data_IF_695325269809
#
_entry.id   IF_695325269809
#
_cell.length_a   1.000
_cell.length_b   1.000
_cell.length_c   1.000
_cell.angle_alpha   90.00
_cell.angle_beta   90.00
_cell.angle_gamma   90.00
#
_symmetry.space_group_name_H-M   'P 1'
#
loop_
_entity.id
_entity.type
_entity.pdbx_description
1 polymer ?
#
# COMPACT_ATOMS: atom_id res chain seq x y z
N UNK A 1 -10.45 -22.05 17.21
CA UNK A 1 -10.55 -20.68 16.56
C UNK A 1 -9.29 -20.06 15.97
N UNK A 2 -9.01 -19.74 15.47
CA UNK A 2 -7.76 -19.01 14.85
C UNK A 2 -7.61 -17.62 15.20
N UNK A 3 -6.21 -16.88 15.36
CA UNK A 3 -5.77 -15.35 15.56
C UNK A 3 -5.54 -15.50 14.28
N UNK A 4 -5.91 -14.11 13.61
CA UNK A 4 -5.50 -13.44 12.47
C UNK A 4 -4.87 -11.86 12.47
N UNK A 5 -3.92 -11.66 11.92
CA UNK A 5 -3.21 -10.52 11.91
C UNK A 5 -3.59 -9.94 10.31
N UNK A 6 -4.51 -9.00 10.58
CA UNK A 6 -4.78 -7.75 9.61
C UNK A 6 -3.84 -6.84 8.83
N UNK A 7 -3.57 -6.49 8.17
CA UNK A 7 -2.26 -5.40 7.97
C UNK A 7 -3.26 -4.18 6.87
N UNK A 8 -3.55 -3.45 7.03
CA UNK A 8 -4.22 -2.65 5.82
C UNK A 8 -3.46 -0.94 5.53
N UNK A 9 -3.56 -0.60 4.26
CA UNK A 9 -2.92 0.79 3.95
C UNK A 9 -4.22 1.56 3.29
N UNK A 10 -4.75 3.16 4.41
CA UNK A 10 -5.69 3.39 3.53
C UNK A 10 -5.39 5.07 3.68
N UNK A 11 -5.47 5.77 2.75
CA UNK A 11 -5.06 7.52 2.85
C UNK A 11 -5.87 8.11 3.48
N UNK A 12 -6.43 7.71 4.51
CA UNK A 12 -6.93 8.47 5.33
C UNK A 12 -7.62 7.61 6.53
N UNK A 13 -7.36 8.19 7.92
CA UNK A 13 -7.30 7.84 9.67
C UNK A 13 -8.81 7.91 9.41
N UNK A 14 -9.36 8.68 9.14
CA UNK A 14 -10.78 8.82 9.81
C UNK A 14 -12.11 7.70 9.44
N UNK A 15 -12.42 7.25 10.80
CA UNK A 15 -13.50 6.19 10.84
C UNK A 15 -12.63 5.13 10.63
N UNK A 16 -11.94 4.88 9.82
CA UNK A 16 -11.29 3.81 9.68
C UNK A 16 -11.06 2.44 10.27
N UNK A 17 -10.70 2.62 11.55
CA UNK A 17 -10.47 1.64 12.38
C UNK A 17 -12.25 1.42 12.64
N UNK A 18 -12.81 2.42 12.70
CA UNK A 18 -14.50 1.81 13.37
C UNK A 18 -15.18 1.40 12.18
N UNK A 19 -14.94 1.09 10.86
CA UNK A 19 -15.19 0.61 9.73
C UNK A 19 -14.79 -0.93 9.53
N UNK A 20 -13.61 -0.83 9.54
CA UNK A 20 -12.84 -1.98 9.28
C UNK A 20 -13.34 -3.38 10.86
N UNK A 21 -13.34 -2.33 11.87
CA UNK A 21 -13.68 -3.15 13.21
C UNK A 21 -14.95 -3.81 13.09
N UNK A 22 -15.78 -2.56 12.49
CA UNK A 22 -17.55 -3.29 11.90
C UNK A 22 -17.10 -4.65 11.12
N UNK A 23 -16.58 -4.52 10.36
CA UNK A 23 -16.49 -5.79 9.05
C UNK A 23 -15.92 -6.94 9.91
N UNK A 24 -15.05 -6.75 10.51
CA UNK A 24 -14.21 -7.79 11.74
C UNK A 24 -15.21 -8.18 12.70
N UNK A 25 -16.16 -7.28 13.57
CA UNK A 25 -17.11 -7.79 14.41
C UNK A 25 -18.52 -8.69 13.35
N UNK A 26 -18.79 -8.66 12.69
CA UNK A 26 -19.96 -8.87 11.51
C UNK A 26 -19.78 -10.53 10.90
N UNK A 27 -17.87 -10.28 10.77
CA UNK A 27 -17.81 -11.86 10.55
C UNK A 27 -17.49 -12.81 11.52
N UNK A 28 -17.90 -12.19 12.94
CA UNK A 28 -17.74 -13.10 13.91
C UNK A 28 -16.20 -13.47 14.28
N UNK A 29 -15.62 -11.98 14.32
CA UNK A 29 -14.23 -11.91 15.15
C UNK A 29 -13.89 -11.00 15.86
N UNK A 30 -13.49 -11.22 16.77
CA UNK A 30 -13.47 -10.26 18.10
C UNK A 30 -11.89 -9.77 17.93
N UNK A 31 -11.55 -8.18 18.01
CA UNK A 31 -10.66 -7.48 18.18
C UNK A 31 -9.45 -7.99 19.52
N UNK A 32 -8.35 -8.43 19.12
CA UNK A 32 -7.47 -8.57 20.46
C UNK A 32 -6.55 -7.26 20.39
N UNK A 33 -5.90 -6.49 18.72
CA UNK A 33 -4.87 -5.88 19.37
C UNK A 33 -5.11 -4.76 18.14
N UNK A 34 -5.05 -3.93 18.37
CA UNK A 34 -5.17 -2.57 17.20
C UNK A 34 -3.80 -1.29 17.23
N UNK A 35 -3.26 -1.25 16.04
CA UNK A 35 -2.37 0.12 15.96
C UNK A 35 -2.86 1.17 14.77
N UNK A 36 -2.88 1.90 14.53
CA UNK A 36 -2.82 3.03 13.40
C UNK A 36 -1.86 3.75 13.58
N UNK A 37 -0.68 3.99 12.83
CA UNK A 37 0.71 4.41 12.11
C UNK A 37 0.72 5.37 10.99
N UNK A 38 1.08 6.54 11.49
CA UNK A 38 1.85 7.52 9.87
C UNK A 38 2.50 6.47 9.43
N UNK A 39 2.05 6.47 7.90
CA UNK A 39 3.10 5.92 6.82
C UNK A 39 3.56 6.94 5.91
N UNK A 40 4.56 7.19 5.33
CA UNK A 40 4.54 7.83 4.28
C UNK A 40 3.50 7.87 2.96
N UNK A 41 2.94 6.78 2.49
CA UNK A 41 2.17 6.20 1.56
C UNK A 41 0.33 6.26 2.35
N UNK A 42 0.84 6.48 3.58
CA UNK A 42 -0.59 6.51 4.29
C UNK A 42 -0.86 6.37 5.80
N UNK A 43 -1.90 5.66 6.14
CA UNK A 43 -2.62 5.33 7.26
C UNK A 43 -2.28 3.87 7.28
N UNK A 44 -1.27 3.19 7.95
CA UNK A 44 -1.39 1.80 7.89
C UNK A 44 -2.09 1.19 9.12
N UNK A 45 -3.15 0.40 9.19
CA UNK A 45 -3.83 -0.13 10.40
C UNK A 45 -3.35 -1.90 10.67
N UNK A 46 -2.86 -1.54 11.45
CA UNK A 46 -3.15 -3.16 11.79
C UNK A 46 -3.80 -3.65 12.49
N UNK A 47 -4.30 -4.87 12.92
CA UNK A 47 -5.27 -5.42 13.51
C UNK A 47 -5.10 -7.33 13.55
N UNK A 48 -4.76 -7.48 15.37
CA UNK A 48 -4.94 -8.72 15.49
C UNK A 48 -6.37 -9.31 16.15
N UNK A 49 -6.93 -9.92 15.27
CA UNK A 49 -8.51 -10.38 15.45
C UNK A 49 -8.48 -12.01 15.76
N UNK A 50 -9.07 -12.89 16.44
CA UNK A 50 -9.66 -13.97 16.95
C UNK A 50 -10.73 -14.63 16.71
N UNK A 51 -11.32 -15.53 16.16
CA UNK A 51 -12.57 -15.93 15.41
C UNK A 51 -12.35 -17.07 15.05
N UNK A 52 -13.76 -17.80 14.33
CA UNK A 52 -13.77 -19.08 13.83
C UNK A 52 -12.98 -19.37 12.46
N UNK A 53 -12.60 -20.28 12.42
CA UNK A 53 -11.78 -20.88 10.87
C UNK A 53 -12.76 -20.38 9.55
N UNK A 54 -14.05 -20.75 9.80
CA UNK A 54 -14.87 -20.81 8.85
C UNK A 54 -15.31 -19.58 8.42
N UNK A 55 -14.84 -17.90 8.94
CA UNK A 55 -15.18 -16.90 8.80
C UNK A 55 -14.12 -16.29 8.15
N UNK A 56 -12.95 -16.58 7.96
CA UNK A 56 -11.90 -16.48 7.37
C UNK A 56 -12.28 -15.69 6.18
N UNK A 57 -12.53 -16.28 4.75
CA UNK A 57 -12.73 -16.21 3.62
C UNK A 57 -13.10 -15.42 3.33
N UNK A 58 -14.74 -15.05 4.54
CA UNK A 58 -15.76 -13.90 4.19
C UNK A 58 -14.89 -12.81 4.54
N UNK A 59 -14.17 -12.62 5.93
CA UNK A 59 -13.93 -11.37 6.14
C UNK A 59 -12.83 -11.54 4.95
N UNK A 60 -12.01 -12.06 4.75
CA UNK A 60 -10.94 -11.94 3.11
C UNK A 60 -11.60 -11.15 2.21
N UNK A 61 -12.40 -11.31 2.12
CA UNK A 61 -13.72 -10.86 0.57
C UNK A 61 -14.39 -9.43 1.12
N UNK A 62 -14.83 -9.56 1.81
CA UNK A 62 -14.91 -8.18 2.68
C UNK A 62 -14.33 -6.75 2.75
N UNK A 63 -12.77 -7.09 3.34
CA UNK A 63 -11.67 -6.42 3.38
C UNK A 63 -11.38 -6.20 1.78
N UNK A 64 -11.25 -7.10 0.83
CA UNK A 64 -10.69 -6.91 -0.48
C UNK A 64 -11.93 -6.21 -1.09
N UNK A 65 -13.16 -5.68 -0.68
CA UNK A 65 -13.67 -5.21 -1.61
C UNK A 65 -14.41 -3.39 -0.86
N UNK A 66 -13.15 -3.57 0.71
CA UNK A 66 -13.21 -2.08 0.75
C UNK A 66 -12.69 -1.42 0.15
N UNK A 67 -13.24 -0.43 -0.05
CA UNK A 67 -12.49 0.96 -1.37
C UNK A 67 -11.71 1.79 -0.75
N UNK A 68 -11.55 1.92 0.64
CA UNK A 68 -10.95 2.58 1.16
C UNK A 68 -9.02 2.14 1.60
N UNK A 69 -9.54 0.77 1.62
CA UNK A 69 -7.69 0.29 1.48
C UNK A 69 -7.35 0.39 0.09
N UNK A 70 -6.19 0.92 0.72
CA UNK A 70 -5.34 0.87 -0.95
C UNK A 70 -4.98 -0.50 -1.16
N UNK A 71 -4.81 -1.45 0.01
CA UNK A 71 -3.79 -2.26 -0.12
C UNK A 71 -4.36 -2.98 1.43
N UNK A 72 -4.56 -4.60 1.46
CA UNK A 72 -4.52 -4.73 2.82
C UNK A 72 -3.72 -6.58 2.24
N UNK A 73 -3.34 -7.32 3.23
CA UNK A 73 -2.72 -8.63 3.85
C UNK A 73 -3.44 -9.27 5.03
N UNK A 74 -3.93 -10.37 4.94
CA UNK A 74 -4.21 -11.01 6.30
C UNK A 74 -3.58 -12.61 6.15
N UNK A 75 -2.92 -12.41 7.56
CA UNK A 75 -2.18 -13.82 7.92
C UNK A 75 -2.48 -14.37 8.91
N UNK A 76 -2.02 -15.88 9.23
CA UNK A 76 -1.99 -16.71 10.80
C UNK A 76 -1.16 -15.23 11.96
N UNK A 77 -1.88 -14.88 12.70
CA UNK A 77 -1.56 -14.31 14.18
C UNK A 77 0.00 -15.13 14.54
N UNK A 78 1.28 -15.09 14.95
CA UNK A 78 1.83 -15.68 15.73
C UNK A 78 2.64 -15.35 16.10
N UNK A 79 3.03 -15.26 17.50
CA UNK A 79 3.02 -14.32 19.22
C UNK A 79 4.83 -13.87 19.08
N UNK A 80 4.80 -13.46 18.71
CA UNK A 80 6.82 -12.87 19.13
C UNK A 80 7.34 -13.07 18.04
N UNK A 81 7.09 -12.68 16.67
CA UNK A 81 7.47 -12.29 15.60
C UNK A 81 6.96 -10.90 14.94
N UNK A 82 7.34 -9.91 15.17
CA UNK A 82 7.13 -8.54 14.65
C UNK A 82 7.51 -8.57 13.31
N UNK A 83 6.32 -8.80 12.27
CA UNK A 83 6.56 -8.79 11.09
C UNK A 83 6.69 -7.28 10.15
N UNK A 84 7.71 -7.51 9.51
CA UNK A 84 7.80 -6.21 8.75
C UNK A 84 7.06 -5.55 8.24
N UNK A 85 6.48 -3.98 8.53
CA UNK A 85 5.32 -3.53 8.01
C UNK A 85 5.30 -3.79 6.42
N UNK A 86 4.06 -3.80 5.85
CA UNK A 86 3.31 -3.43 4.82
C UNK A 86 3.28 -1.97 4.00
N UNK A 87 4.24 -1.83 3.31
CA UNK A 87 3.81 -0.17 2.89
C UNK A 87 3.27 -0.11 1.01
N UNK A 88 1.66 -0.47 1.20
CA UNK A 88 1.35 -0.51 -0.43
C UNK A 88 0.55 0.72 -0.91
N UNK A 89 1.65 1.49 -2.38
CA UNK A 89 0.98 2.88 -2.72
C UNK A 89 -0.12 2.19 -3.86
N UNK A 90 -0.99 3.86 -3.74
CA UNK A 90 -1.91 3.86 -4.26
C UNK A 90 -2.42 3.46 -5.67
N UNK A 91 -3.59 2.08 -5.98
CA UNK A 91 -4.52 2.53 -6.78
C UNK A 91 -5.12 3.31 -7.66
N UNK A 92 -4.37 3.83 -8.40
CA UNK A 92 -5.54 5.43 -9.25
C UNK A 92 -7.09 5.36 -9.32
N UNK A 93 -7.61 5.78 -7.96
CA UNK A 93 -9.18 6.07 -8.47
C UNK A 93 -8.73 8.19 -8.75
N UNK A 94 -8.94 8.01 -9.79
CA UNK A 94 -9.85 9.56 -10.44
C UNK A 94 -8.57 10.86 -9.62
N UNK A 95 -7.50 10.44 -10.21
CA UNK A 95 -6.96 12.21 -9.80
C UNK A 95 -7.59 12.96 -11.85
N UNK A 96 -8.61 14.10 -10.74
CA UNK A 96 -8.58 14.85 -12.13
C UNK A 96 -7.62 15.71 -11.78
N UNK A 97 -6.89 16.29 -12.84
CA UNK A 97 -5.86 17.39 -12.54
C UNK A 97 -6.73 18.58 -12.60
N UNK A 98 -6.09 19.69 -11.48
CA UNK A 98 -6.99 20.92 -10.90
C UNK A 98 -6.89 21.48 -12.77
N UNK A 99 -8.00 22.53 -12.83
CA UNK A 99 -8.10 23.24 -14.28
C UNK A 99 -6.97 24.25 -14.24
N UNK A 100 -6.63 24.20 -15.10
CA UNK A 100 -5.14 24.96 -15.58
C UNK A 100 -5.97 26.78 -15.60
N UNK A 101 -4.64 27.94 -14.99
CA UNK A 101 -5.54 28.83 -14.97
C UNK A 101 -5.61 29.82 -16.41
N UNK A 102 -6.68 29.95 -15.77
CA UNK A 102 -7.64 30.46 -17.32
C UNK A 102 -6.58 31.70 -17.88
N UNK A 103 -6.29 31.76 -19.47
CA UNK A 103 -6.00 32.48 -20.12
C UNK A 103 -6.91 33.30 -20.26
N UNK A 104 -6.78 34.49 -20.25
CA UNK A 104 -8.22 35.82 -20.78
C UNK A 104 -7.71 35.92 -22.08
N UNK A 105 -9.18 35.73 -22.69
CA UNK A 105 -9.98 36.43 -23.46
C UNK A 105 -11.17 36.65 -23.54
N UNK A 106 -11.74 37.59 -24.53
CA UNK A 106 -13.01 38.91 -24.16
C UNK A 106 -14.31 38.02 -23.96
N UNK A 107 -15.18 38.51 -23.27
CA UNK A 107 -16.24 37.91 -23.09
C UNK A 107 -17.49 38.54 -24.06
N UNK A 108 -18.29 37.90 -24.25
CA UNK A 108 -19.61 38.15 -24.79
C UNK A 108 -20.92 38.32 -23.69
N UNK A 109 -21.60 38.65 -24.41
CA UNK A 109 -23.14 39.64 -23.38
C UNK A 109 -24.25 38.82 -22.86
N UNK A 110 -25.32 39.02 -21.91
CA UNK A 110 -25.58 38.01 -20.95
C UNK A 110 -27.08 37.91 -21.26
N UNK A 111 -27.32 36.50 -20.30
CA UNK A 111 -28.81 36.05 -20.08
C UNK A 111 -29.87 35.71 -20.83
N UNK A 112 -31.01 35.24 -20.16
CA UNK A 112 -32.37 34.46 -19.47
C UNK A 112 -32.36 33.10 -19.27
N UNK A 113 -32.21 32.61 -18.09
CA UNK A 113 -33.23 32.81 -17.20
C UNK A 113 -34.76 32.33 -17.11
N UNK A 114 -34.53 31.36 -16.47
CA UNK A 114 -35.74 30.84 -15.47
C UNK A 114 -35.61 29.70 -14.64
N UNK A 115 -36.10 29.50 -13.17
CA UNK A 115 -36.57 29.48 -11.90
C UNK A 115 -37.88 28.75 -12.28
N UNK A 116 -38.23 27.47 -11.37
CA UNK A 116 -38.97 27.86 -9.79
C UNK A 116 -39.25 26.56 -9.21
N UNK A 117 -39.02 26.79 -8.15
CA UNK A 117 -39.77 25.52 -6.82
C UNK A 117 -41.20 25.71 -6.89
N UNK A 118 -41.82 25.47 -5.62
CA UNK A 118 -41.86 24.40 -4.61
C UNK A 118 -42.55 23.55 -4.12
N UNK A 119 -42.71 23.27 -3.22
CA UNK A 119 -43.50 22.74 -1.92
C UNK A 119 -44.37 21.51 -2.15
N UNK A 120 -44.45 20.77 -1.01
CA UNK A 120 -45.42 21.04 0.31
C UNK A 120 -45.37 19.25 1.15
N UNK A 121 -45.63 19.42 2.19
CA UNK A 121 -45.65 18.05 3.15
C UNK A 121 -47.19 18.38 3.94
N UNK A 122 -47.88 17.58 4.62
CA UNK A 122 -47.67 16.68 6.09
C UNK A 122 -48.85 15.77 5.97
N UNK A 123 -48.20 14.69 6.83
CA UNK A 123 -49.39 13.84 7.90
C UNK A 123 -50.51 13.00 7.57
N UNK A 124 -50.90 11.98 8.42
CA UNK A 124 -51.44 11.87 9.78
C UNK A 124 -51.53 10.04 10.27
N UNK A 125 -50.43 9.65 11.27
CA UNK A 125 -51.30 9.10 12.95
C UNK A 125 -52.05 8.56 13.15
N UNK A 126 -52.52 7.62 14.29
CA UNK A 126 -53.07 6.70 15.62
C UNK A 126 -53.07 5.06 15.37
N UNK A 127 -53.28 4.43 16.43
CA UNK A 127 -53.06 4.39 17.67
C UNK A 127 -54.04 3.28 18.09
N UNK A 128 -53.37 3.51 19.69
CA UNK A 128 -54.46 2.12 20.55
C UNK A 128 -54.02 0.60 20.81
N UNK A 129 -53.82 0.08 21.93
CA UNK A 129 -53.56 -0.35 23.28
C UNK A 129 -55.10 -1.19 23.66
N UNK A 130 -54.09 -3.02 24.27
CA UNK A 130 -54.12 -2.71 25.45
C UNK A 130 -54.90 -3.62 26.00
N UNK A 131 -55.45 -3.99 27.45
CA UNK A 131 -54.41 -4.93 28.33
C UNK A 131 -54.28 -6.20 29.03
N UNK A 132 -53.60 -7.35 29.92
CA UNK A 132 -54.05 -7.24 31.26
C UNK A 132 -52.78 -7.89 31.96
N UNK A 133 -52.81 -8.41 33.18
CA UNK A 133 -51.79 -9.12 33.99
C UNK A 133 -52.66 -9.54 35.16
N UNK A 134 -52.43 -10.39 36.35
CA UNK A 134 -51.10 -10.35 36.91
C UNK A 134 -50.65 -11.74 37.11
N UNK A 135 -49.53 -11.86 38.10
CA UNK A 135 -48.41 -13.28 38.53
C UNK A 135 -48.97 -13.63 40.14
N UNK A 136 -48.68 -14.85 40.47
CA UNK A 136 -47.63 -15.05 41.24
C UNK A 136 -46.29 -15.66 42.01
N UNK A 137 -45.69 -15.58 42.43
CA UNK A 137 -43.99 -16.04 42.89
C UNK A 137 -44.37 -17.71 43.48
N UNK A 138 -43.39 -18.29 43.69
CA UNK A 138 -42.62 -18.85 44.74
C UNK A 138 -41.05 -19.40 44.73
N UNK A 139 -40.50 -19.06 45.50
CA UNK A 139 -38.83 -19.37 45.28
C UNK A 139 -38.66 -20.80 46.62
N UNK A 140 -37.64 -21.25 47.47
CA UNK A 140 -37.03 -21.63 46.36
C UNK A 140 -36.81 -23.61 46.50
N UNK A 141 -35.95 -24.38 46.45
CA UNK A 141 -35.90 -26.21 47.69
C UNK A 141 -34.61 -26.08 47.09
N UNK A 142 -33.80 -26.54 48.11
CA UNK A 142 -32.41 -27.35 48.46
C UNK A 142 -32.01 -28.14 47.26
N UNK A 143 -30.35 -27.67 47.54
CA UNK A 143 -29.21 -28.44 46.71
C UNK A 143 -29.18 -29.76 47.43
N UNK A 144 -28.64 -30.55 47.03
CA UNK A 144 -27.75 -31.60 47.29
C UNK A 144 -26.11 -31.45 47.31
N UNK A 145 -25.45 -31.95 48.69
CA UNK A 145 -24.31 -32.14 48.92
C UNK A 145 -23.15 -32.57 47.55
N UNK A 146 -22.40 -31.94 46.59
CA UNK A 146 -21.26 -32.31 46.34
C UNK A 146 -20.07 -31.52 46.96
N UNK A 147 -19.28 -32.15 47.41
CA UNK A 147 -18.12 -32.45 47.88
C UNK A 147 -17.14 -31.45 46.79
N UNK A 148 -16.61 -30.42 47.53
CA UNK A 148 -15.74 -29.48 47.20
C UNK A 148 -14.71 -29.72 46.72
N UNK A 149 -13.78 -30.54 45.67
CA UNK A 149 -12.87 -30.49 45.47
C UNK A 149 -12.16 -28.69 45.14
N UNK A 150 -11.53 -28.30 45.84
CA UNK A 150 -10.77 -27.33 45.18
C UNK A 150 -9.71 -27.68 45.11
N UNK A 151 -9.71 -26.98 43.57
CA UNK A 151 -8.69 -26.59 42.78
C UNK A 151 -7.80 -25.88 43.21
N UNK A 152 -6.68 -26.20 44.47
CA UNK A 152 -5.48 -25.38 44.27
C UNK A 152 -5.03 -24.59 43.63
N UNK A 153 -5.23 -23.47 44.29
CA UNK A 153 -4.96 -22.17 43.28
C UNK A 153 -3.54 -22.66 43.03
N UNK A 154 -3.44 -22.39 41.47
CA UNK A 154 -2.31 -22.40 40.61
C UNK A 154 -1.78 -21.09 40.89
N UNK A 155 -0.32 -21.29 40.95
CA UNK A 155 -0.27 -19.42 41.49
C UNK A 155 -0.01 -18.80 40.29
N UNK A 156 -0.35 -17.72 40.12
CA UNK A 156 -0.49 -16.87 38.74
C UNK A 156 0.92 -17.19 37.87
N UNK A 157 0.76 -17.43 36.82
CA UNK A 157 1.94 -17.64 35.88
C UNK A 157 2.49 -16.33 35.83
N UNK A 158 3.61 -16.26 35.44
CA UNK A 158 4.64 -14.70 35.61
C UNK A 158 3.73 -13.90 34.45
N UNK A 159 2.80 -12.65 34.64
CA UNK A 159 2.75 -12.17 33.09
C UNK A 159 4.37 -12.37 32.54
N UNK A 160 4.19 -12.46 31.09
CA UNK A 160 5.33 -12.36 30.29
C UNK A 160 5.29 -11.01 30.30
N UNK A 161 6.96 -10.69 30.66
CA UNK A 161 7.56 -9.52 30.77
C UNK A 161 6.46 -8.51 29.51
N UNK A 162 6.20 -7.42 29.47
CA UNK A 162 5.58 -6.67 28.66
C UNK A 162 7.25 -6.27 27.92
N UNK A 163 7.38 -6.92 26.24
CA UNK A 163 8.39 -6.81 25.61
C UNK A 163 8.10 -5.21 25.14
N UNK A 164 9.02 -4.41 25.50
CA UNK A 164 8.48 -3.13 25.17
C UNK A 164 9.05 -3.29 23.17
N UNK A 165 7.57 -2.84 23.39
CA UNK A 165 7.48 -2.85 21.48
C UNK A 165 8.11 -1.92 21.33
N UNK A 166 10.08 -2.34 20.23
CA UNK A 166 10.25 -1.50 19.89
C UNK A 166 9.70 -0.27 19.03
N UNK A 167 10.22 0.63 19.21
CA UNK A 167 9.53 2.09 19.00
C UNK A 167 9.30 2.23 17.42
N UNK A 168 8.14 1.96 16.68
CA UNK A 168 8.41 2.44 15.02
C UNK A 168 9.02 4.07 14.97
N UNK A 169 10.48 3.60 14.09
CA UNK A 169 11.30 4.60 13.83
C UNK A 169 10.57 5.06 12.58
N UNK A 170 10.21 6.26 12.84
CA UNK A 170 10.14 7.18 11.31
C UNK A 170 11.47 7.20 10.81
N UNK A 171 11.47 6.66 9.49
CA UNK A 171 12.97 6.66 9.03
C UNK A 171 13.14 7.82 8.06
N UNK A 172 13.53 8.29 8.57
CA UNK A 172 13.94 10.06 7.93
C UNK A 172 14.57 9.62 6.24
N UNK A 173 14.19 9.84 5.26
CA UNK A 173 14.97 9.63 4.19
C UNK A 173 15.79 10.26 4.38
N UNK A 174 16.75 9.56 3.61
CA UNK A 174 18.67 9.88 3.63
C UNK A 174 18.69 9.80 2.13
N UNK A 175 19.70 10.91 1.96
CA UNK A 175 20.20 10.71 0.70
C UNK A 175 20.71 9.62 0.32
N UNK A 176 21.28 9.44 -1.32
CA UNK A 176 21.75 8.18 -1.53
C UNK A 176 23.36 7.68 -1.37
N UNK A 177 23.66 6.82 -0.93
CA UNK A 177 24.60 6.06 -0.20
C UNK A 177 25.68 6.32 -1.71
N UNK A 178 26.25 7.41 -2.03
CA UNK A 178 27.15 7.39 -3.60
C UNK A 178 27.88 6.48 -3.98
N UNK A 179 29.03 6.33 -2.40
CA UNK A 179 30.16 5.17 -2.62
C UNK A 179 29.57 4.21 -3.11
N UNK A 180 28.61 3.47 -2.37
CA UNK A 180 28.27 2.09 -2.32
C UNK A 180 27.50 1.76 -3.77
N UNK A 181 26.77 2.67 -5.28
CA UNK A 181 26.64 3.19 -6.02
C UNK A 181 27.43 3.14 -7.04
N UNK A 182 28.83 3.89 -6.74
CA UNK A 182 30.41 4.35 -7.40
C UNK A 182 30.30 2.97 -7.61
N UNK A 183 30.76 1.80 -6.49
CA UNK A 183 31.40 0.79 -6.30
C UNK A 183 30.44 -0.34 -7.03
N UNK A 184 28.93 0.00 -7.09
CA UNK A 184 28.29 -1.46 -8.05
C UNK A 184 28.94 -0.95 -9.59
N UNK A 185 28.66 0.58 -10.00
CA UNK A 185 28.79 0.90 -11.19
C UNK A 185 30.19 0.52 -11.53
N UNK A 186 31.27 0.51 -11.02
CA UNK A 186 32.50 -0.22 -11.49
C UNK A 186 32.56 -1.63 -12.19
N UNK A 187 31.45 -2.38 -12.20
CA UNK A 187 31.30 -3.56 -12.75
C UNK A 187 30.34 -3.16 -14.08
N UNK A 188 29.76 -2.44 -14.00
CA UNK A 188 28.86 -2.36 -15.28
C UNK A 188 28.98 -3.26 -16.80
N UNK A 189 30.18 -2.11 -17.22
CA UNK A 189 30.78 -2.43 -18.62
C UNK A 189 30.92 -3.82 -18.87
N UNK A 190 31.12 -4.29 -17.85
CA UNK A 190 31.38 -6.69 -18.13
C UNK A 190 30.30 -7.25 -17.72
N UNK A 191 29.38 -6.86 -16.66
CA UNK A 191 28.44 -7.39 -16.31
C UNK A 191 27.13 -7.15 -16.67
N UNK A 192 27.02 -6.15 -17.49
CA UNK A 192 25.29 -5.67 -18.34
C UNK A 192 25.04 -6.81 -19.17
N UNK A 193 24.02 -7.21 -19.48
CA UNK A 193 22.49 -6.94 -18.62
C UNK A 193 22.57 -7.77 -17.85
N UNK A 194 23.11 -8.80 -17.21
CA UNK A 194 23.81 -9.26 -15.74
C UNK A 194 23.74 -9.01 -14.36
N UNK A 195 23.04 -7.18 -14.12
CA UNK A 195 24.03 -6.67 -13.00
C UNK A 195 22.94 -6.98 -11.72
N UNK A 196 21.87 -7.96 -11.80
CA UNK A 196 20.68 -7.96 -10.57
C UNK A 196 21.17 -8.56 -9.80
N UNK A 197 22.48 -9.51 -9.68
CA UNK A 197 23.05 -9.70 -7.74
C UNK A 197 24.03 -8.40 -7.51
N UNK A 198 24.75 -7.93 -8.53
CA UNK A 198 25.22 -6.19 -7.84
C UNK A 198 24.34 -5.56 -7.15
N UNK A 199 22.99 -5.36 -7.85
CA UNK A 199 21.67 -4.50 -7.43
C UNK A 199 21.29 -5.23 -5.98
N UNK A 200 21.05 -6.65 -6.07
CA UNK A 200 20.64 -6.79 -4.22
C UNK A 200 21.97 -6.71 -3.46
N UNK A 201 22.83 -7.16 -4.05
CA UNK A 201 24.25 -6.30 -3.14
C UNK A 201 24.17 -5.00 -2.02
N UNK A 202 23.52 -4.38 -3.35
CA UNK A 202 23.58 -2.75 -3.51
C UNK A 202 22.60 -2.46 -2.05
N UNK A 203 21.29 -3.12 -2.23
CA UNK A 203 20.12 -2.93 -1.49
C UNK A 203 20.65 -3.64 -0.26
N UNK A 204 21.12 -4.40 -0.03
CA UNK A 204 21.25 -5.10 1.38
C UNK A 204 22.45 -4.06 2.17
N UNK A 205 23.32 -3.62 1.23
CA UNK A 205 24.41 -3.06 1.94
C UNK A 205 24.23 -1.77 2.53
N UNK A 206 23.09 -0.75 1.54
CA UNK A 206 22.96 0.64 1.83
C UNK A 206 22.07 0.54 3.20
N UNK A 207 22.10 1.51 4.45
CA UNK A 207 21.49 1.68 5.34
C UNK A 207 19.31 2.09 4.36
N UNK A 208 18.47 1.38 5.45
CA UNK A 208 16.85 1.40 5.17
C UNK A 208 16.61 3.00 4.82
N UNK A 209 16.79 3.66 5.34
CA UNK A 209 16.28 4.72 4.94
C UNK A 209 17.21 5.82 3.42
N UNK A 210 18.44 5.06 3.31
CA UNK A 210 18.87 5.47 2.04
C UNK A 210 18.50 4.70 0.75
N UNK A 211 18.19 3.62 0.84
CA UNK A 211 17.79 2.56 0.07
C UNK A 211 17.59 2.66 -1.10
N UNK A 212 16.38 3.44 -1.13
CA UNK A 212 15.52 3.79 -2.66
C UNK A 212 16.26 4.69 -3.56
N UNK A 213 16.83 5.88 -2.23
CA UNK A 213 17.54 6.97 -3.20
C UNK A 213 18.75 6.18 -3.75
N UNK A 214 19.75 5.62 -3.04
CA UNK A 214 20.49 5.04 -3.77
C UNK A 214 20.14 3.90 -5.01
N UNK A 215 19.17 3.42 -5.03
CA UNK A 215 18.83 2.29 -5.98
C UNK A 215 18.53 3.27 -6.99
N UNK A 216 17.79 4.09 -7.07
CA UNK A 216 16.96 4.90 -7.63
C UNK A 216 18.44 5.53 -8.82
N UNK A 217 19.41 6.36 -7.95
CA UNK A 217 20.78 6.67 -8.50
C UNK A 217 21.54 5.92 -9.36
N UNK A 218 21.67 4.57 -8.75
CA UNK A 218 22.01 3.70 -9.43
C UNK A 218 21.52 3.02 -10.89
N UNK A 219 20.34 3.49 -10.75
CA UNK A 219 19.59 3.21 -11.99
C UNK A 219 19.77 4.20 -13.05
N UNK A 220 19.84 5.38 -12.75
CA UNK A 220 19.76 6.69 -13.64
C UNK A 220 21.54 6.69 -14.08
N UNK A 221 22.30 6.29 -13.21
CA UNK A 221 23.82 6.34 -14.02
C UNK A 221 23.76 4.92 -14.97
N UNK A 222 22.93 3.73 -14.74
CA UNK A 222 22.93 2.76 -15.58
C UNK A 222 22.21 2.99 -16.54
N UNK A 223 21.31 3.34 -16.64
CA UNK A 223 20.22 4.32 -17.94
C UNK A 223 21.01 5.10 -18.24
N UNK A 224 21.68 5.74 -18.03
CA UNK A 224 22.63 6.73 -18.92
C UNK A 224 23.82 6.73 -19.33
N UNK A 225 23.82 5.26 -19.11
CA UNK A 225 25.31 4.58 -19.38
C UNK A 225 25.16 3.70 -20.61
N UNK A 226 24.00 2.94 -20.26
CA UNK A 226 23.50 2.19 -21.46
C UNK A 226 22.92 2.93 -22.77
N UNK A 227 22.29 4.36 -22.68
CA UNK A 227 21.57 4.95 -23.45
C UNK A 227 23.34 5.51 -24.48
N UNK A 228 24.24 6.02 -23.82
CA UNK A 228 25.21 5.98 -24.47
C UNK A 228 26.10 5.20 -25.03
N UNK A 229 25.74 4.17 -24.75
CA UNK A 229 26.80 2.83 -24.78
C UNK A 229 25.90 2.14 -26.21
N UNK A 230 24.84 2.44 -26.21
CA UNK A 230 23.94 1.62 -27.28
C UNK A 230 22.82 2.78 -27.85
N UNK A 231 22.68 3.60 -27.56
CA UNK A 231 21.89 4.46 -28.46
C UNK A 231 22.64 5.97 -29.10
N UNK A 232 22.29 6.08 -30.10
CA UNK A 232 22.83 7.06 -31.05
C UNK A 232 21.12 7.63 -31.65
N UNK A 233 21.26 8.58 -31.31
CA UNK A 233 20.18 9.32 -31.65
C UNK A 233 20.34 10.73 -32.73
N UNK A 234 19.74 10.86 -33.98
CA UNK A 234 19.59 12.17 -34.60
C UNK A 234 18.62 13.11 -33.90
N UNK A 235 17.88 12.97 -34.17
CA UNK A 235 16.69 13.57 -33.36
C UNK A 235 15.77 13.15 -32.21
N UNK A 236 15.09 14.20 -31.01
CA UNK A 236 14.79 13.33 -30.01
C UNK A 236 13.54 13.20 -30.42
N UNK A 237 12.76 12.11 -29.77
CA UNK A 237 11.36 11.09 -29.81
C UNK A 237 10.40 11.50 -28.91
N UNK A 238 9.42 11.20 -29.26
CA UNK A 238 8.25 11.62 -28.31
C UNK A 238 8.25 10.54 -27.30
N UNK A 239 7.59 11.06 -26.18
CA UNK A 239 7.94 9.83 -25.27
C UNK A 239 7.50 8.12 -25.09
N UNK A 240 5.99 8.28 -26.07
CA UNK A 240 5.91 7.06 -26.18
C UNK A 240 6.39 6.07 -27.44
N UNK A 241 6.88 6.77 -28.16
CA UNK A 241 8.04 6.66 -28.76
C UNK A 241 8.97 6.26 -28.65
N UNK A 242 9.82 6.40 -27.12
CA UNK A 242 10.97 6.22 -26.76
C UNK A 242 10.62 5.40 -26.04
N UNK A 243 9.60 5.03 -24.99
CA UNK A 243 9.47 4.12 -24.29
C UNK A 243 9.02 2.78 -25.40
N UNK A 244 8.50 2.87 -26.25
CA UNK A 244 8.37 1.46 -27.33
C UNK A 244 9.98 0.91 -27.70
N UNK A 245 10.62 1.97 -28.39
CA UNK A 245 11.66 1.52 -29.01
C UNK A 245 13.10 1.75 -28.08
N UNK A 246 12.91 2.46 -27.21
CA UNK A 246 14.22 2.10 -26.10
C UNK A 246 13.74 1.75 -24.76
N UNK A 247 12.70 2.17 -24.31
CA UNK A 247 12.31 1.96 -22.95
C UNK A 247 12.30 0.25 -22.60
N UNK A 248 11.47 -0.08 -23.44
CA UNK A 248 11.09 -1.90 -23.02
C UNK A 248 12.08 -2.53 -23.34
N UNK A 249 12.90 -1.94 -24.65
CA UNK A 249 13.49 -3.57 -24.85
C UNK A 249 14.71 -3.64 -23.99
N UNK A 250 15.09 -1.91 -23.22
CA UNK A 250 16.10 -2.25 -22.21
C UNK A 250 16.10 -2.72 -21.21
N UNK A 251 15.03 -2.30 -20.88
CA UNK A 251 13.83 -2.67 -19.67
C UNK A 251 14.19 -4.59 -19.24
N UNK A 252 13.63 -4.91 -20.78
CA UNK A 252 13.10 -6.66 -20.71
C UNK A 252 15.28 -7.41 -20.99
N UNK A 253 16.03 -6.70 -20.89
CA UNK A 253 17.23 -7.07 -20.69
C UNK A 253 17.79 -7.42 -19.24
N UNK A 254 16.83 -6.58 -18.43
CA UNK A 254 17.05 -6.53 -17.08
C UNK A 254 15.69 -7.58 -15.95
N UNK A 255 14.62 -7.08 -16.78
CA UNK A 255 13.05 -7.71 -16.20
C UNK A 255 12.64 -8.21 -16.63
N UNK A 256 11.55 -9.22 -16.70
CA UNK A 256 9.94 -8.86 -17.67
C UNK A 256 8.88 -8.07 -17.43
N UNK A 257 8.82 -7.52 -18.31
CA UNK A 257 7.88 -5.98 -18.39
C UNK A 257 6.66 -5.91 -19.76
N UNK A 258 5.96 -5.83 -19.03
CA UNK A 258 4.55 -5.19 -20.39
C UNK A 258 4.29 -4.06 -20.34
N UNK A 259 3.84 -3.70 -21.23
CA UNK A 259 3.53 -2.04 -21.83
C UNK A 259 2.06 -1.96 -21.87
N UNK A 260 1.49 -1.06 -21.15
CA UNK A 260 -0.08 -0.52 -21.27
C UNK A 260 0.18 1.33 -21.15
N UNK A 261 -0.19 1.15 -23.01
CA UNK A 261 -0.23 2.62 -22.95
C UNK A 261 1.79 3.22 -22.86
N UNK A 262 1.08 4.10 -21.56
CA UNK A 262 2.80 5.13 -20.82
C UNK A 262 2.82 4.07 -19.42
N UNK A 263 2.30 3.15 -19.09
CA UNK A 263 2.40 1.92 -17.91
C UNK A 263 3.11 0.74 -18.21
N UNK A 264 4.63 0.82 -17.38
CA UNK A 264 5.21 -0.27 -17.69
C UNK A 264 4.93 -1.10 -16.01
N UNK A 265 4.28 -2.45 -16.51
CA UNK A 265 4.30 -3.73 -15.75
C UNK A 265 5.36 -4.24 -15.45
N UNK A 266 6.07 -4.30 -14.39
CA UNK A 266 7.22 -4.95 -14.02
C UNK A 266 6.78 -6.31 -13.48
N UNK A 267 6.89 -7.73 -13.56
CA UNK A 267 6.35 -8.94 -13.12
C UNK A 267 7.83 -9.37 -12.48
N UNK A 268 7.33 -10.06 -11.22
CA UNK A 268 8.52 -10.67 -10.68
C UNK A 268 9.78 -9.97 -10.54
N UNK A 269 9.98 -8.73 -10.06
CA UNK A 269 10.92 -7.98 -9.50
C UNK A 269 11.96 -8.11 -8.82
N UNK A 270 13.23 -8.51 -9.18
CA UNK A 270 14.09 -9.27 -7.74
C UNK A 270 14.49 -8.31 -6.74
N UNK A 271 14.24 -7.33 -7.24
CA UNK A 271 14.34 -5.98 -6.11
C UNK A 271 13.76 -5.70 -5.16
N UNK A 272 12.06 -6.43 -5.65
CA UNK A 272 10.68 -6.34 -4.98
C UNK A 272 9.55 -7.33 -4.05
N UNK A 273 11.04 -8.78 -3.92
CA UNK A 273 10.82 -10.05 -3.60
C UNK A 273 10.10 -9.66 -1.63
N UNK A 274 9.62 -10.44 -1.25
CA UNK A 274 9.35 -10.45 -0.01
C UNK A 274 10.79 -9.62 1.15
N UNK A 275 11.66 -9.51 1.13
CA UNK A 275 12.25 -8.77 1.86
C UNK A 275 13.34 -7.79 1.18
N UNK A 276 12.71 -7.43 -0.46
CA UNK A 276 12.65 -6.32 -0.94
C UNK A 276 12.45 -5.05 -0.80
N UNK A 277 12.78 -3.86 -0.26
CA UNK A 277 11.91 -2.68 0.26
C UNK A 277 12.39 -1.41 -0.92
N UNK A 278 12.49 -1.88 -2.26
CA UNK A 278 13.18 -1.43 -3.22
C UNK A 278 12.38 -0.11 -3.61
N UNK A 279 11.10 -0.36 -3.48
CA UNK A 279 10.30 0.89 -4.22
C UNK A 279 10.62 0.18 -6.14
N UNK A 280 10.80 -0.81 -6.34
CA UNK A 280 11.03 -0.68 -7.49
C UNK A 280 11.92 0.74 -8.31
N UNK A 281 12.40 1.48 -7.08
CA UNK A 281 12.97 2.92 -7.68
C UNK A 281 14.57 2.96 -8.73
N UNK A 282 15.37 1.59 -8.70
CA UNK A 282 15.91 1.29 -9.60
C UNK A 282 15.26 1.19 -11.29
N UNK A 283 14.23 0.84 -10.91
CA UNK A 283 13.82 1.16 -12.56
C UNK A 283 13.36 2.03 -13.19
N UNK A 284 12.59 3.01 -12.14
CA UNK A 284 12.33 4.28 -12.45
C UNK A 284 13.91 5.18 -12.72
N UNK A 285 14.76 5.00 -11.82
CA UNK A 285 15.77 6.32 -12.19
C UNK A 285 16.52 5.42 -13.39
N UNK A 286 16.17 4.02 -13.70
CA UNK A 286 17.08 3.58 -14.91
C UNK A 286 16.23 3.59 -16.28
N UNK A 287 15.08 3.98 -16.12
CA UNK A 287 14.29 4.78 -17.52
C UNK A 287 14.69 6.09 -17.42
N UNK A 288 14.58 6.81 -16.18
CA UNK A 288 15.02 8.49 -16.40
C UNK A 288 16.32 8.68 -16.89
N UNK A 289 17.14 8.03 -16.63
CA UNK A 289 18.65 8.05 -17.71
C UNK A 289 18.96 7.91 -18.50
N UNK A 290 17.62 7.02 -19.16
CA UNK A 290 17.82 6.35 -20.40
C UNK A 290 16.92 6.90 -21.19
N UNK A 291 15.81 7.32 -20.95
CA UNK A 291 14.87 8.11 -21.72
C UNK A 291 15.23 9.32 -21.61
N UNK A 292 16.07 9.98 -20.44
CA UNK A 292 15.91 11.55 -20.84
C UNK A 292 16.52 12.24 -21.58
N UNK A 293 17.72 11.63 -22.45
CA UNK A 293 18.41 11.97 -23.48
C UNK A 293 17.61 11.67 -24.79
N UNK A 294 16.98 10.69 -24.61
CA UNK A 294 16.36 10.34 -25.74
C UNK A 294 14.82 11.66 -25.86
N UNK A 295 14.43 12.09 -25.00
CA UNK A 295 12.97 12.69 -25.42
C UNK A 295 13.49 13.73 -26.21
N UNK A 296 13.11 14.77 -26.82
CA UNK A 296 12.76 16.15 -27.23
C UNK A 296 12.50 16.75 -26.09
N UNK A 297 12.65 18.43 -25.90
CA UNK A 297 12.93 19.49 -25.00
C UNK A 297 11.35 19.09 -23.84
N UNK A 298 11.69 18.11 -23.66
CA UNK A 298 10.24 18.23 -22.59
C UNK A 298 10.66 17.33 -21.08
N UNK A 299 10.05 17.96 -20.22
CA UNK A 299 10.11 16.62 -18.66
C UNK A 299 9.64 15.83 -18.72
N UNK A 300 10.65 14.67 -18.60
CA UNK A 300 9.87 13.09 -18.50
C UNK A 300 9.82 13.21 -16.75
N UNK A 301 8.85 12.61 -16.49
CA UNK A 301 8.33 12.49 -14.52
C UNK A 301 7.82 10.57 -14.78
N UNK A 302 8.27 9.83 -14.18
CA UNK A 302 8.54 8.91 -13.69
C UNK A 302 7.57 8.72 -12.17
N UNK A 303 6.79 8.10 -11.93
CA UNK A 303 5.72 7.53 -10.62
C UNK A 303 5.44 6.26 -10.81
N UNK A 304 6.02 5.44 -9.51
CA UNK A 304 5.55 4.39 -9.01
C UNK A 304 4.08 4.16 -8.61
N UNK A 305 3.49 3.91 -9.70
CA UNK A 305 1.80 3.10 -9.51
C UNK A 305 1.76 2.83 -7.84
N UNK A 306 2.10 1.58 -7.77
CA UNK A 306 2.11 0.14 -7.29
C UNK A 306 3.63 -0.44 -7.47
N UNK A 307 3.61 -1.75 -5.96
CA UNK A 307 4.92 -2.33 -6.15
C UNK A 307 4.72 -3.02 -5.01
N UNK A 308 5.17 -4.45 -5.25
CA UNK A 308 5.61 -5.76 -4.53
C UNK A 308 6.30 -5.70 -3.31
N UNK A 309 7.28 -4.48 -3.54
CA UNK A 309 8.25 -4.15 -1.98
C UNK A 309 6.80 -3.67 -0.98
N UNK A 310 6.10 -3.15 -1.77
CA UNK A 310 5.32 -2.23 -0.70
C UNK A 310 3.84 -3.09 -0.84
N UNK A 311 3.44 -4.29 -1.36
CA UNK A 311 2.39 -5.56 -1.06
C UNK A 311 1.36 -5.05 -2.34
N UNK A 312 1.22 -4.73 -3.13
CA UNK A 312 0.76 -5.05 -4.55
C UNK A 312 0.91 -6.24 -4.74
N UNK A 313 -0.18 -6.76 -6.02
CA UNK A 313 0.39 -8.24 -6.70
C UNK A 313 1.37 -7.59 -8.02
N UNK A 314 1.63 -6.65 -8.78
CA UNK A 314 2.42 -6.67 -9.48
C UNK A 314 3.29 -5.06 -8.84
N UNK A 315 4.39 -4.70 -9.63
CA UNK A 315 5.01 -3.14 -9.76
C UNK A 315 4.30 -2.72 -11.42
N UNK A 316 3.99 -1.03 -11.12
CA UNK A 316 3.61 -0.34 -12.17
C UNK A 316 4.32 1.06 -12.05
N UNK A 317 5.29 1.22 -12.85
CA UNK A 317 5.03 2.49 -13.06
C UNK A 317 4.63 3.50 -14.22
N UNK A 318 4.40 4.42 -13.95
CA UNK A 318 3.87 5.42 -15.04
C UNK A 318 4.56 6.36 -15.05
N UNK A 319 4.67 6.91 -17.07
CA UNK A 319 5.52 7.76 -16.96
C UNK A 319 4.64 9.23 -17.87
N UNK A 320 4.59 10.24 -17.31
CA UNK A 320 3.90 11.63 -18.06
C UNK A 320 5.27 12.56 -18.74
N UNK A 321 4.61 12.97 -19.42
CA UNK A 321 5.77 14.57 -19.78
C UNK A 321 5.21 15.87 -19.72
#
# INVERSE_FOLDING_TARGET
>A
MIELEIQGLSPTREGLLIEVGRFVMAHGFTLQRQRLVQDHHGILLTMVVRGPSRGRKALEAALGAYERFISFQMFPFVDGEPKPHFAASLPRMAYTPPPAPPVAAPAPPPVTASATSPTDTPTKAAASASPDAPEPRQAPAAEPDFEFIQPTPRPPAAAPAAVAATPFVDLVPLGPDEPAVEKMLRALEYDYPKIVPQLLALQQSVAEAARESSLALAGKRTGSWVFRSEYLLDDGLDLREAIERIGVPALHALVEVDQQGTQLHIHDSPLCAQDGHSGCSFFGGFLEGLLGPAIAPGSMSIFPVCCRSYGADACVLELSD
#
